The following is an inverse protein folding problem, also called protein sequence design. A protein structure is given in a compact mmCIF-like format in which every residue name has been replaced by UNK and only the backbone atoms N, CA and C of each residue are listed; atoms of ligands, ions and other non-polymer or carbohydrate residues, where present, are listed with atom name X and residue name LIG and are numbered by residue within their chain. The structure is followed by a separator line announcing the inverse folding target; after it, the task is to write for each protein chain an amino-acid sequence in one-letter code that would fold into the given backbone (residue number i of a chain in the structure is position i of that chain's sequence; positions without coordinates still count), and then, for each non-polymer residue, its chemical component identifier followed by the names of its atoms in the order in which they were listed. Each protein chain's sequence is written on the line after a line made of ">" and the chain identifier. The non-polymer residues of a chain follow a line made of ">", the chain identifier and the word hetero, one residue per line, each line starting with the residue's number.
data_IF_533942915798
#
_entry.id   IF_533942915798
#
_cell.length_a   1.000
_cell.length_b   1.000
_cell.length_c   1.000
_cell.angle_alpha   90.00
_cell.angle_beta   90.00
_cell.angle_gamma   90.00
#
_symmetry.space_group_name_H-M   'P 1'
#
loop_
_entity.id
_entity.type
_entity.pdbx_description
1 polymer ?
#
# COMPACT_ATOMS: atom_id res chain seq x y z
N UNK A 1 26.37 2.00 -14.70
CA UNK A 1 26.85 1.10 -13.88
C UNK A 1 28.17 1.01 -13.46
N UNK A 2 29.31 1.46 -15.24
CA UNK A 2 30.45 1.14 -14.37
C UNK A 2 31.20 2.54 -14.26
N UNK A 3 30.65 3.46 -14.34
CA UNK A 3 30.56 4.76 -13.88
C UNK A 3 31.15 4.87 -12.28
N UNK A 4 29.93 4.06 -11.52
CA UNK A 4 30.76 3.87 -10.24
C UNK A 4 31.47 3.11 -9.44
N UNK A 5 31.70 2.32 -10.00
CA UNK A 5 33.07 1.09 -10.04
C UNK A 5 34.62 2.08 -10.38
N UNK A 6 34.39 2.93 -11.94
CA UNK A 6 35.94 3.55 -12.31
C UNK A 6 35.97 5.06 -10.96
N UNK A 7 35.55 5.41 -10.48
CA UNK A 7 35.58 6.14 -8.75
C UNK A 7 36.32 4.99 -7.79
N UNK A 8 36.62 3.99 -7.65
CA UNK A 8 36.25 2.86 -6.52
C UNK A 8 38.14 2.43 -7.01
N UNK A 9 38.58 2.37 -8.02
CA UNK A 9 40.02 2.49 -8.38
C UNK A 9 40.77 2.58 -7.66
N UNK A 10 40.93 3.83 -7.22
CA UNK A 10 42.17 4.72 -5.89
C UNK A 10 42.48 4.02 -4.54
N UNK A 11 41.15 4.00 -3.55
CA UNK A 11 41.35 4.06 -2.26
C UNK A 11 40.40 2.71 -1.81
N UNK A 12 41.16 2.06 -0.96
CA UNK A 12 40.22 1.10 0.15
C UNK A 12 39.97 1.85 1.36
N UNK A 13 38.72 2.66 1.21
CA UNK A 13 38.10 3.51 2.44
C UNK A 13 37.33 2.96 3.04
N UNK A 14 37.18 2.01 4.09
CA UNK A 14 35.50 1.56 4.35
C UNK A 14 34.25 2.02 4.49
N UNK A 15 35.03 3.42 4.86
CA UNK A 15 33.41 4.66 5.36
C UNK A 15 33.03 4.89 3.79
N UNK A 16 34.02 4.97 2.84
CA UNK A 16 33.51 5.76 1.66
C UNK A 16 32.77 4.65 0.72
N UNK A 17 33.27 3.20 0.80
CA UNK A 17 32.63 2.19 0.74
C UNK A 17 31.04 1.76 1.36
N UNK A 18 30.56 2.04 2.50
CA UNK A 18 29.67 2.04 3.03
C UNK A 18 28.68 3.28 3.03
N UNK A 19 28.83 4.44 2.34
CA UNK A 19 28.42 5.72 2.32
C UNK A 19 27.86 5.16 1.16
N UNK A 20 28.68 4.87 -0.43
CA UNK A 20 28.41 4.39 -1.66
C UNK A 20 27.12 2.93 -1.42
N UNK A 21 27.53 1.95 -1.02
CA UNK A 21 26.89 1.10 -1.02
C UNK A 21 25.24 1.21 0.25
N UNK A 22 24.92 2.43 0.80
CA UNK A 22 23.86 3.14 1.17
C UNK A 22 23.15 4.21 0.55
N UNK A 23 24.33 4.58 -0.36
CA UNK A 23 23.48 5.32 -1.27
C UNK A 23 22.55 5.06 -2.37
N UNK A 24 23.23 4.01 -2.87
CA UNK A 24 23.05 2.53 -3.95
C UNK A 24 21.49 1.81 -3.24
N UNK A 25 21.79 1.58 -2.37
CA UNK A 25 20.51 1.02 -1.10
C UNK A 25 19.34 2.23 -1.29
N UNK A 26 19.43 3.20 -0.90
CA UNK A 26 18.27 4.24 -1.39
C UNK A 26 18.11 4.58 -2.55
N UNK A 27 18.95 5.14 -3.44
CA UNK A 27 18.77 4.68 -5.03
C UNK A 27 17.66 3.33 -5.52
N UNK A 28 18.20 2.28 -5.15
CA UNK A 28 17.29 1.08 -5.39
C UNK A 28 15.94 0.86 -5.09
N UNK A 29 16.02 1.00 -3.50
CA UNK A 29 14.86 1.18 -3.06
C UNK A 29 13.56 2.17 -3.41
N UNK A 30 13.50 3.49 -3.85
CA UNK A 30 13.34 4.92 -4.78
C UNK A 30 13.16 4.18 -5.76
N UNK A 31 13.42 3.03 -6.32
CA UNK A 31 13.40 2.68 -8.16
C UNK A 31 12.41 1.65 -7.84
N UNK A 32 12.38 0.72 -6.85
CA UNK A 32 11.91 -0.65 -6.62
C UNK A 32 10.33 -0.75 -6.77
N UNK A 33 9.84 -1.41 -8.05
CA UNK A 33 7.95 -1.63 -8.01
C UNK A 33 7.77 -1.42 -6.78
N UNK A 34 7.64 -1.96 -5.79
CA UNK A 34 7.26 -1.43 -4.52
C UNK A 34 6.97 -0.19 -4.60
N UNK A 35 7.98 0.82 -4.42
CA UNK A 35 8.21 2.26 -4.27
C UNK A 35 7.53 2.86 -5.25
N UNK A 36 7.37 2.54 -6.64
CA UNK A 36 6.91 2.95 -7.63
C UNK A 36 4.90 3.11 -7.44
N UNK A 37 5.05 1.86 -6.71
CA UNK A 37 3.27 1.34 -6.82
C UNK A 37 2.68 2.45 -5.55
N UNK A 38 3.30 2.70 -4.64
CA UNK A 38 3.11 3.63 -3.51
C UNK A 38 3.31 5.00 -3.88
N UNK A 39 4.49 5.47 -4.77
CA UNK A 39 3.98 6.81 -4.93
C UNK A 39 2.65 6.97 -5.76
N UNK A 40 2.66 6.26 -6.77
CA UNK A 40 1.45 5.43 -7.80
C UNK A 40 -0.08 6.12 -6.75
N UNK A 41 -0.05 5.49 -6.07
CA UNK A 41 -0.93 5.54 -4.92
C UNK A 41 -1.37 6.47 -4.12
N UNK A 42 -0.45 7.05 -3.72
CA UNK A 42 -0.48 8.56 -3.09
C UNK A 42 -0.84 9.83 -3.85
N UNK A 43 -0.07 9.72 -5.52
CA UNK A 43 -0.92 10.28 -6.31
C UNK A 43 -2.62 10.36 -6.21
N UNK A 44 -3.30 9.33 -6.16
CA UNK A 44 -4.58 9.18 -6.53
C UNK A 44 -5.68 9.32 -5.01
N UNK A 45 -4.85 9.62 -4.08
CA UNK A 45 -5.46 9.90 -2.69
C UNK A 45 -6.19 11.10 -2.53
N UNK A 46 -7.23 11.61 -1.83
CA UNK A 46 -7.72 12.86 -1.53
C UNK A 46 -6.44 12.97 -0.23
N UNK A 47 -6.86 14.53 -0.06
CA UNK A 47 -5.98 14.82 1.40
C UNK A 47 -6.42 14.16 2.61
N UNK A 48 -7.40 14.06 2.95
CA UNK A 48 -7.65 13.41 4.07
C UNK A 48 -7.07 11.73 4.32
N UNK A 49 -7.48 11.16 2.66
CA UNK A 49 -6.84 9.75 2.67
C UNK A 49 -5.42 9.62 2.53
N UNK A 50 -4.50 10.63 1.97
CA UNK A 50 -3.03 10.75 1.78
C UNK A 50 -2.91 10.90 3.26
N UNK A 51 -3.44 11.58 4.52
CA UNK A 51 -2.83 12.03 5.57
C UNK A 51 -3.22 10.91 6.49
N UNK A 52 -4.35 10.32 6.60
CA UNK A 52 -4.40 8.66 6.88
C UNK A 52 -3.17 7.85 6.51
N UNK A 53 -2.92 7.54 5.42
CA UNK A 53 -2.02 6.87 4.89
C UNK A 53 -0.55 7.32 5.35
N UNK A 54 -0.45 8.37 5.53
CA UNK A 54 0.99 8.51 6.17
C UNK A 54 1.46 8.75 7.24
N UNK A 55 -0.13 8.82 8.33
CA UNK A 55 0.20 8.64 9.55
C UNK A 55 0.04 6.79 10.07
N UNK A 56 -0.69 6.05 9.54
CA UNK A 56 -1.13 4.56 9.97
C UNK A 56 -0.63 3.66 8.44
N UNK A 57 -0.43 3.94 7.42
CA UNK A 57 -0.54 2.95 6.37
C UNK A 57 -1.92 2.04 6.06
N UNK A 58 -2.84 3.06 6.43
CA UNK A 58 -4.44 3.10 5.87
C UNK A 58 -4.99 3.98 5.45
N UNK A 59 -6.19 3.52 4.51
CA UNK A 59 -7.13 4.68 4.17
C UNK A 59 -7.86 4.36 4.49
N UNK A 60 -9.57 5.54 4.72
CA UNK A 60 -10.60 5.36 4.23
C UNK A 60 -11.43 5.77 3.14
N UNK A 61 -12.17 4.67 2.18
CA UNK A 61 -12.89 4.70 1.49
C UNK A 61 -14.54 4.63 1.57
N UNK A 62 -15.20 5.49 0.84
CA UNK A 62 -16.74 5.26 1.10
C UNK A 62 -17.15 4.26 0.04
N UNK A 63 -18.10 3.69 -0.15
CA UNK A 63 -18.43 2.60 -1.00
C UNK A 63 -19.62 3.43 -1.41
N UNK A 64 -19.41 3.70 -3.18
CA UNK A 64 -20.73 4.39 -4.15
C UNK A 64 -21.79 3.53 -3.64
N UNK A 65 -22.24 2.84 -3.65
CA UNK A 65 -23.63 2.17 -3.83
C UNK A 65 -24.43 2.37 -2.43
N UNK A 66 -23.32 2.02 -1.22
CA UNK A 66 -24.34 1.42 0.04
C UNK A 66 -23.49 2.81 1.24
N UNK A 67 -22.86 3.64 0.58
CA UNK A 67 -22.30 4.56 2.02
C UNK A 67 -21.63 3.86 2.71
N UNK A 68 -21.15 2.78 2.67
CA UNK A 68 -20.64 2.31 4.00
C UNK A 68 -18.87 2.56 4.06
N UNK A 69 -17.87 2.77 5.17
CA UNK A 69 -17.06 3.00 4.79
C UNK A 69 -16.19 1.60 5.32
N UNK A 70 -14.73 1.70 4.13
CA UNK A 70 -14.33 0.59 4.30
C UNK A 70 -12.42 1.08 4.34
N UNK A 71 -11.96 0.59 5.46
CA UNK A 71 -10.14 0.94 5.12
C UNK A 71 -9.79 -0.78 5.01
N UNK A 72 -8.59 0.42 4.26
CA UNK A 72 -7.88 -0.60 3.33
C UNK A 72 -5.91 -0.42 3.71
N UNK A 73 -5.95 -1.50 3.98
CA UNK A 73 -4.51 -1.60 4.96
C UNK A 73 -3.37 -1.79 3.73
N UNK A 74 -2.38 -1.49 4.56
CA UNK A 74 -1.10 -1.66 3.34
C UNK A 74 -0.62 -3.14 3.04
N UNK A 75 -1.18 -3.65 2.52
CA UNK A 75 -0.80 -5.73 2.45
C UNK A 75 -1.76 -5.80 0.89
N UNK A 76 -1.39 -7.08 0.79
CA UNK A 76 -2.40 -7.71 -0.73
C UNK A 76 -3.11 -8.74 -0.37
N UNK A 77 -3.02 -9.10 1.08
CA UNK A 77 -3.99 -9.80 1.31
C UNK A 77 -5.24 -10.19 2.14
N UNK A 78 -6.56 -10.36 2.15
CA UNK A 78 -7.44 -9.51 3.26
C UNK A 78 -7.49 -8.67 3.74
N UNK A 79 -7.00 -7.43 3.36
CA UNK A 79 -6.53 -6.06 3.53
C UNK A 79 -7.45 -5.13 3.62
N UNK A 80 -8.60 -5.41 3.24
CA UNK A 80 -10.22 -4.36 3.59
C UNK A 80 -11.11 -4.89 4.65
N UNK A 81 -10.86 -3.78 5.22
CA UNK A 81 -12.39 -4.11 6.40
C UNK A 81 -13.40 -2.95 6.16
N UNK A 82 -14.48 -3.57 5.98
CA UNK A 82 -15.86 -2.99 6.34
C UNK A 82 -15.74 -2.40 7.86
N UNK A 83 -15.93 -1.30 8.02
CA UNK A 83 -16.16 -0.27 9.43
C UNK A 83 -17.31 -0.05 9.63
N UNK A 84 -18.17 -0.41 10.53
CA UNK A 84 -19.41 0.11 11.10
C UNK A 84 -19.29 1.79 11.77
N UNK A 85 -20.27 2.43 11.58
CA UNK A 85 -21.01 3.70 11.99
C UNK A 85 -19.60 4.83 13.27
N UNK A 86 -18.94 3.78 14.74
CA UNK A 86 -18.04 4.31 15.05
C UNK A 86 -16.75 3.36 14.65
N UNK A 87 -16.88 3.09 14.08
CA UNK A 87 -15.65 2.36 13.29
C UNK A 87 -14.95 1.56 13.34
N UNK A 88 -15.86 0.58 14.33
CA UNK A 88 -15.13 -0.98 14.72
C UNK A 88 -15.50 -1.87 13.00
N UNK A 89 -14.30 -2.53 13.07
CA UNK A 89 -14.39 -3.72 12.30
C UNK A 89 -16.15 -4.80 12.40
N UNK A 90 -16.39 -4.65 11.33
CA UNK A 90 -17.18 -5.51 10.84
C UNK A 90 -17.39 -7.00 10.32
N UNK A 91 -16.43 -6.55 9.26
CA UNK A 91 -16.38 -8.11 8.06
C UNK A 91 -14.65 -7.91 7.18
N UNK A 92 -13.88 -8.75 7.16
CA UNK A 92 -13.11 -8.16 6.25
C UNK A 92 -13.28 -9.38 4.75
N UNK A 93 -12.53 -8.30 3.91
CA UNK A 93 -12.45 -8.73 2.27
C UNK A 93 -11.09 -8.83 1.93
N UNK A 94 -11.02 -9.90 0.74
CA UNK A 94 -10.11 -9.95 0.10
C UNK A 94 -10.73 -9.99 -1.35
N UNK A 95 -10.46 -9.35 -2.13
CA UNK A 95 -9.87 -8.97 -3.69
C UNK A 95 -9.19 -8.83 -4.00
N UNK A 96 -8.48 -8.97 -5.05
CA UNK A 96 -6.87 -8.71 -5.77
C UNK A 96 -7.12 -8.66 -7.39
N UNK A 97 -6.77 -7.45 -7.76
CA UNK A 97 -6.73 -7.66 -9.40
C UNK A 97 -5.72 -9.01 -9.99
N UNK A 98 -6.22 -10.04 -11.16
CA UNK A 98 -5.09 -10.77 -11.19
C UNK A 98 -3.58 -9.91 -11.65
N UNK A 99 -2.77 -10.68 -11.71
CA UNK A 99 -1.47 -10.44 -11.52
C UNK A 99 -0.27 -10.14 -10.49
N UNK A 100 0.80 -10.23 -10.45
CA UNK A 100 2.06 -9.58 -9.79
C UNK A 100 1.72 -8.35 -9.60
N UNK A 101 1.01 -8.00 -8.86
CA UNK A 101 1.05 -6.53 -8.49
C UNK A 101 1.88 -6.17 -6.72
N UNK A 102 2.35 -5.49 -7.05
CA UNK A 102 2.74 -4.98 -5.44
C UNK A 102 1.51 -4.07 -4.71
N UNK A 103 2.05 -4.20 -3.53
CA UNK A 103 0.58 -3.53 -2.64
C UNK A 103 -0.09 -2.24 -3.12
N UNK A 104 1.38 -1.37 -3.32
CA UNK A 104 0.07 -0.02 -3.56
C UNK A 104 -0.20 -0.16 -4.96
N UNK A 105 -0.66 -1.11 -5.50
CA UNK A 105 -0.94 -1.05 -6.90
C UNK A 105 -2.38 -1.98 -6.52
N UNK A 106 -2.36 -2.95 -5.99
CA UNK A 106 -3.70 -3.62 -5.26
C UNK A 106 -4.77 -2.71 -4.48
N UNK A 107 -3.91 -1.93 -3.91
CA UNK A 107 -4.60 -0.99 -2.99
C UNK A 107 -5.55 -0.10 -3.43
N UNK A 108 -4.70 0.70 -4.92
CA UNK A 108 -5.60 1.84 -5.64
C UNK A 108 -6.77 1.18 -6.35
N UNK A 109 -6.57 -0.38 -6.50
CA UNK A 109 -7.37 -0.71 -7.66
C UNK A 109 -8.38 -1.64 -6.67
N UNK A 110 -8.25 -1.42 -5.65
CA UNK A 110 -9.10 -2.00 -4.27
C UNK A 110 -10.29 -0.35 -3.95
N UNK A 111 -9.10 0.85 -3.84
CA UNK A 111 -10.30 1.84 -4.14
C UNK A 111 -10.85 2.06 -4.67
N UNK A 112 -10.51 2.40 -6.32
CA UNK A 112 -11.59 2.58 -7.17
C UNK A 112 -12.37 1.84 -7.43
N UNK A 113 -12.70 0.37 -7.02
CA UNK A 113 -13.26 -0.67 -7.35
C UNK A 113 -14.76 -0.48 -6.76
N UNK A 114 -14.48 0.12 -4.69
CA UNK A 114 -14.78 0.27 -3.79
C UNK A 114 -15.77 1.62 -4.18
N UNK A 115 -15.01 2.63 -5.06
CA UNK A 115 -15.51 3.79 -5.11
C UNK A 115 -16.28 4.06 -6.33
N UNK A 116 -16.57 2.66 -7.32
CA UNK A 116 -16.87 3.41 -8.04
C UNK A 116 -17.79 2.04 -8.87
N UNK A 117 -17.84 1.22 -8.48
CA UNK A 117 -18.73 -0.14 -8.38
C UNK A 117 -18.13 -1.26 -7.03
N UNK A 118 -18.86 -0.82 -6.09
CA UNK A 118 -18.96 -1.38 -5.07
C UNK A 118 -19.24 -2.72 -5.24
N UNK A 119 -20.42 -3.14 -5.43
CA UNK A 119 -21.51 -4.49 -5.70
C UNK A 119 -20.56 -5.26 -6.13
N UNK A 120 -20.40 -4.86 -7.35
CA UNK A 120 -19.36 -5.80 -8.12
C UNK A 120 -18.04 -6.09 -7.39
N UNK A 121 -17.45 -5.37 -6.85
CA UNK A 121 -16.21 -5.52 -6.21
C UNK A 121 -16.00 -6.58 -5.11
N UNK A 122 -17.50 -6.08 -4.29
CA UNK A 122 -17.79 -7.54 -3.07
C UNK A 122 -18.67 -8.42 -3.65
N UNK A 123 -18.90 -8.78 -4.46
CA UNK A 123 -19.48 -10.03 -5.37
C UNK A 123 -18.78 -10.84 -5.94
N UNK A 124 -17.29 -10.72 -6.15
CA UNK A 124 -16.20 -10.97 -6.10
C UNK A 124 -14.89 -11.76 -5.13
N UNK A 125 -15.43 -11.07 -3.57
CA UNK A 125 -14.59 -10.68 -2.78
C UNK A 125 -14.92 -12.25 -1.80
N UNK A 126 -13.63 -12.62 -1.40
CA UNK A 126 -13.75 -13.44 0.10
C UNK A 126 -14.07 -12.56 1.13
N UNK A 127 -14.58 -13.27 2.06
CA UNK A 127 -15.65 -12.64 3.40
C UNK A 127 -14.95 -13.27 4.44
N UNK A 128 -14.20 -12.56 5.19
CA UNK A 128 -13.27 -13.33 6.23
C UNK A 128 -13.79 -12.58 8.19
N UNK A 129 -13.88 -13.31 8.81
CA UNK A 129 -14.30 -12.41 10.11
C UNK A 129 -13.13 -11.27 10.76
N UNK A 130 -13.63 -10.04 10.91
CA UNK A 130 -13.13 -8.98 11.71
C UNK A 130 -11.57 -9.47 12.24
N UNK A 131 -10.47 -9.20 12.23
CA UNK A 131 -9.76 -8.94 13.22
C UNK A 131 -9.55 -8.57 13.90
N UNK A 132 -9.78 -9.80 15.33
CA UNK A 132 -10.09 -9.34 16.85
C UNK A 132 -8.30 -8.35 17.30
N UNK A 133 -8.74 -7.19 17.61
CA UNK A 133 -8.16 -6.76 18.47
C UNK A 133 -7.43 -6.90 19.71
N UNK A 134 -6.18 -7.68 19.48
CA UNK A 134 -5.30 -8.03 20.65
C UNK A 134 -5.57 -6.95 21.83
N UNK A 135 -6.20 -6.96 23.24
CA UNK A 135 -6.16 -6.14 23.83
C UNK A 135 -4.96 -5.65 23.95
N UNK A 136 -4.47 -4.34 24.10
CA UNK A 136 -3.48 -3.85 24.65
C UNK A 136 -3.16 -4.12 26.34
#
# INVERSE_FOLDING_TARGET
>A
MNFLLRIWRGSPNPARFRAVRRLHRVVRNSNSPEARGRRLLRRWLSKGQLAQFDAHNFFDVIGCHTAKRYRIYYANVANVEELDKVGRPITRYCFIPKGDLVSGDVMLAQKIALETDELAALAVANRFAPQRQRPT
#
